data_IF_952317120239
#
_entry.id   IF_952317120239
#
_cell.length_a   1.000
_cell.length_b   1.000
_cell.length_c   1.000
_cell.angle_alpha   90.00
_cell.angle_beta   90.00
_cell.angle_gamma   90.00
#
_symmetry.space_group_name_H-M   'P 1'
#
loop_
_entity.id
_entity.type
_entity.pdbx_description
1 polymer ?
#
# COMPACT_ATOMS: atom_id res chain seq x y z
N UNK A 1 23.12 71.31 -37.16
CA UNK A 1 23.42 69.90 -38.12
C UNK A 1 23.85 68.67 -38.06
N UNK A 2 22.86 67.93 -38.03
CA UNK A 2 23.25 66.44 -38.00
C UNK A 2 22.31 65.79 -36.90
N UNK A 3 21.57 64.88 -37.45
CA UNK A 3 20.83 63.97 -36.47
C UNK A 3 21.63 62.64 -37.28
N UNK A 4 21.56 61.68 -36.75
CA UNK A 4 20.63 60.83 -36.55
C UNK A 4 20.41 59.63 -35.67
N UNK A 5 19.50 59.40 -35.44
CA UNK A 5 19.14 57.92 -34.93
C UNK A 5 19.03 56.92 -35.54
N UNK A 6 19.40 55.47 -34.86
CA UNK A 6 18.50 54.76 -35.17
C UNK A 6 18.57 53.83 -34.37
N UNK A 7 17.07 53.54 -34.40
CA UNK A 7 16.38 52.32 -33.27
C UNK A 7 17.20 51.01 -33.22
N UNK A 8 17.75 50.42 -32.10
CA UNK A 8 18.44 49.33 -31.98
C UNK A 8 16.79 48.57 -31.47
N UNK A 9 16.53 47.58 -32.64
CA UNK A 9 15.66 46.40 -32.09
C UNK A 9 16.02 45.86 -31.73
N UNK A 10 15.75 45.44 -30.42
CA UNK A 10 16.78 44.42 -29.49
C UNK A 10 15.75 43.03 -29.62
N UNK A 11 16.00 42.27 -30.44
CA UNK A 11 15.32 40.54 -30.70
C UNK A 11 15.36 40.49 -29.27
N UNK A 12 14.90 40.15 -28.47
CA UNK A 12 14.61 39.01 -27.40
C UNK A 12 14.24 37.46 -28.19
N UNK A 13 14.72 36.53 -28.37
CA UNK A 13 14.42 35.16 -28.51
C UNK A 13 14.37 34.61 -27.27
N UNK A 14 13.10 34.82 -27.26
CA UNK A 14 12.99 33.16 -26.65
C UNK A 14 12.91 31.77 -26.39
N UNK A 15 14.04 31.66 -26.00
CA UNK A 15 14.10 30.14 -26.14
C UNK A 15 13.16 29.24 -25.18
N UNK A 16 12.44 28.96 -25.69
CA UNK A 16 11.04 28.28 -25.06
C UNK A 16 11.60 26.37 -24.83
N UNK A 17 12.09 25.77 -23.62
CA UNK A 17 12.68 25.11 -23.20
C UNK A 17 11.53 24.10 -22.88
N UNK A 18 10.97 23.23 -23.78
CA UNK A 18 9.93 21.83 -23.52
C UNK A 18 10.60 20.99 -23.13
N UNK A 19 10.62 20.71 -21.74
CA UNK A 19 11.25 19.68 -20.73
C UNK A 19 10.40 19.01 -21.02
N UNK A 20 10.53 17.95 -22.30
CA UNK A 20 9.78 16.31 -22.79
C UNK A 20 10.36 15.55 -21.40
N UNK A 21 9.04 15.51 -20.57
CA UNK A 21 9.37 14.62 -19.87
C UNK A 21 9.21 13.22 -20.15
N UNK A 22 10.67 12.35 -20.07
CA UNK A 22 10.54 11.37 -20.38
C UNK A 22 9.47 10.09 -19.64
N UNK A 23 8.96 9.36 -20.06
CA UNK A 23 8.33 8.39 -19.21
C UNK A 23 9.08 8.01 -18.75
N UNK A 24 8.96 7.98 -16.80
CA UNK A 24 9.28 6.71 -16.22
C UNK A 24 9.34 5.41 -16.90
N UNK A 25 9.74 5.05 -17.38
CA UNK A 25 9.93 2.75 -17.33
C UNK A 25 10.14 2.67 -16.48
N UNK A 26 8.95 1.94 -15.12
CA UNK A 26 9.21 1.81 -13.86
C UNK A 26 10.18 0.39 -14.25
N UNK A 27 11.39 1.07 -13.30
CA UNK A 27 12.54 -0.18 -13.47
C UNK A 27 11.83 -1.68 -13.06
N UNK A 28 12.06 -2.34 -13.59
CA UNK A 28 11.74 -3.84 -14.02
C UNK A 28 12.51 -4.26 -12.21
N UNK A 29 11.15 -4.99 -11.72
CA UNK A 29 11.33 -5.68 -10.31
C UNK A 29 12.73 -6.14 -10.41
N UNK A 30 13.60 -6.17 -10.07
CA UNK A 30 15.30 -6.69 -9.46
C UNK A 30 14.88 -7.58 -8.63
N UNK A 31 13.94 -7.69 -7.48
CA UNK A 31 13.75 -8.46 -6.02
C UNK A 31 12.80 -9.61 -6.50
N UNK A 32 12.40 -10.35 -5.47
CA UNK A 32 11.31 -11.16 -5.07
C UNK A 32 10.82 -11.14 -3.62
N UNK A 33 10.20 -11.67 -2.80
CA UNK A 33 9.77 -12.28 -1.79
C UNK A 33 10.54 -13.69 -1.52
N UNK A 34 10.78 -13.39 -0.63
CA UNK A 34 11.25 -15.02 -0.26
C UNK A 34 10.18 -16.12 0.17
N UNK A 35 10.73 -17.33 0.43
CA UNK A 35 9.87 -18.84 0.97
C UNK A 35 8.82 -18.15 2.35
N UNK A 36 9.22 -16.77 2.65
CA UNK A 36 8.51 -16.21 3.88
C UNK A 36 9.47 -17.51 5.41
N UNK A 37 10.54 -18.07 5.20
CA UNK A 37 10.97 -18.88 6.35
C UNK A 37 12.13 -18.09 6.38
N UNK A 38 12.94 -17.42 6.01
CA UNK A 38 14.43 -16.28 5.72
C UNK A 38 14.42 -15.30 5.75
N UNK A 39 14.87 -14.13 6.45
CA UNK A 39 14.65 -12.72 6.40
C UNK A 39 15.27 -12.57 4.42
N UNK A 40 14.33 -11.98 4.42
CA UNK A 40 14.99 -11.37 2.91
C UNK A 40 16.07 -10.48 3.16
N UNK A 41 17.41 -10.44 2.07
CA UNK A 41 18.27 -9.77 2.20
C UNK A 41 18.76 -8.66 0.86
N UNK A 42 17.60 -8.32 1.01
CA UNK A 42 17.31 -7.09 -0.98
C UNK A 42 18.27 -6.28 -0.45
N UNK A 43 19.05 -5.49 0.41
CA UNK A 43 20.38 -5.11 0.28
C UNK A 43 21.56 -5.89 -0.68
N UNK A 44 21.58 -6.86 -0.82
CA UNK A 44 22.71 -7.58 -1.19
C UNK A 44 22.43 -7.76 -3.08
N UNK A 45 21.11 -7.55 -3.45
CA UNK A 45 20.22 -7.23 -4.79
C UNK A 45 20.59 -6.03 -4.86
N UNK A 46 20.36 -4.70 -4.38
CA UNK A 46 20.85 -3.37 -4.55
C UNK A 46 20.90 -2.56 -3.27
N UNK A 47 21.75 -1.90 -3.28
CA UNK A 47 22.44 -1.19 -2.09
C UNK A 47 21.46 0.33 -1.72
N UNK A 48 20.92 0.39 -2.79
CA UNK A 48 19.86 1.34 -2.28
C UNK A 48 18.44 0.70 -1.79
N UNK A 49 18.00 -0.25 -1.53
CA UNK A 49 17.41 -1.26 -0.34
C UNK A 49 18.22 -1.29 0.83
N UNK A 50 19.09 -0.77 1.69
CA UNK A 50 19.72 -0.89 2.75
C UNK A 50 18.63 -0.81 4.06
N UNK A 51 17.92 -0.16 3.77
CA UNK A 51 16.89 0.08 5.05
C UNK A 51 15.85 -0.96 4.59
N UNK A 52 15.93 -2.07 4.19
CA UNK A 52 15.21 -3.49 4.20
C UNK A 52 16.00 -3.87 5.07
N UNK A 53 17.20 -4.25 5.41
CA UNK A 53 17.72 -5.18 5.76
C UNK A 53 18.48 -4.33 7.48
N UNK A 54 18.72 -2.93 7.44
CA UNK A 54 19.49 -2.18 8.29
C UNK A 54 18.42 -1.14 9.31
N UNK A 55 17.30 -1.20 8.90
CA UNK A 55 16.06 -0.29 9.34
C UNK A 55 15.35 -0.72 10.61
N UNK A 56 15.22 0.52 11.56
CA UNK A 56 14.70 0.13 12.87
C UNK A 56 13.31 -0.25 13.16
N UNK A 57 12.83 0.82 12.01
CA UNK A 57 11.18 0.66 12.36
C UNK A 57 10.69 -0.36 11.34
N UNK A 58 11.03 -1.46 10.67
CA UNK A 58 10.45 -1.98 9.71
C UNK A 58 9.23 -2.82 9.90
N UNK A 59 8.34 -3.07 8.37
CA UNK A 59 7.29 -4.21 8.40
C UNK A 59 7.60 -5.09 7.65
N UNK A 60 6.55 -5.95 7.80
CA UNK A 60 5.36 -6.10 8.85
C UNK A 60 5.86 -6.75 10.52
N UNK A 61 4.99 -6.44 10.96
CA UNK A 61 5.19 -6.94 12.65
C UNK A 61 4.08 -8.15 13.00
N UNK A 62 4.74 -8.71 13.81
CA UNK A 62 3.47 -9.81 14.74
C UNK A 62 2.49 -8.64 15.93
N UNK A 63 1.33 -8.69 15.34
CA UNK A 63 0.42 -8.02 16.17
C UNK A 63 0.18 -7.88 17.57
N UNK A 64 0.79 -9.55 17.84
CA UNK A 64 0.40 -10.32 19.17
C UNK A 64 1.32 -9.51 20.20
N UNK A 65 2.63 -9.28 19.69
CA UNK A 65 3.36 -8.01 20.24
C UNK A 65 2.86 -6.79 21.02
N UNK A 66 1.78 -6.13 20.89
CA UNK A 66 1.32 -5.34 21.18
C UNK A 66 1.74 -4.57 22.72
N UNK A 67 1.97 -3.26 22.98
CA UNK A 67 2.77 -3.11 24.32
C UNK A 67 2.12 -2.35 25.08
N UNK A 68 0.91 -1.50 24.29
CA UNK A 68 -0.27 -0.57 25.13
C UNK A 68 -1.35 -1.27 24.21
N UNK A 69 -2.26 -0.09 25.07
CA UNK A 69 -4.11 -0.67 24.74
C UNK A 69 -4.26 1.19 24.42
N UNK A 70 -4.94 1.25 23.60
CA UNK A 70 -5.64 2.71 23.00
C UNK A 70 -6.68 2.49 22.02
N UNK A 71 -7.57 3.94 21.70
CA UNK A 71 -8.23 3.85 20.49
C UNK A 71 -7.81 5.04 19.59
N UNK A 72 -7.76 5.12 18.91
CA UNK A 72 -7.74 6.02 17.96
C UNK A 72 -8.79 6.19 16.52
N UNK A 73 -8.99 7.21 16.11
CA UNK A 73 -10.07 8.01 16.10
C UNK A 73 -9.96 7.81 14.76
N UNK A 74 -10.24 6.79 14.04
CA UNK A 74 -10.46 6.92 12.55
C UNK A 74 -12.02 6.45 11.94
N UNK A 75 -12.00 7.31 10.97
CA UNK A 75 -13.19 7.32 9.89
C UNK A 75 -12.62 6.86 8.47
N UNK A 76 -13.14 6.27 7.64
CA UNK A 76 -13.30 6.03 6.27
C UNK A 76 -14.42 6.97 5.59
N UNK A 77 -13.68 7.59 4.32
CA UNK A 77 -14.69 8.18 3.60
C UNK A 77 -14.34 6.87 2.60
N UNK A 78 -15.33 6.21 2.75
CA UNK A 78 -15.12 4.78 1.53
C UNK A 78 -16.70 4.61 0.88
N UNK A 79 -16.52 4.06 -0.27
CA UNK A 79 -17.71 3.84 -1.33
C UNK A 79 -17.26 3.19 -2.44
N UNK A 80 -18.16 3.18 -3.16
CA UNK A 80 -17.87 3.43 -5.14
C UNK A 80 -16.77 3.52 -5.61
N UNK A 81 -16.15 3.39 -6.16
CA UNK A 81 -14.83 3.81 -6.85
C UNK A 81 -14.22 2.74 -7.86
N UNK A 82 -14.10 3.91 -9.20
CA UNK A 82 -13.22 3.20 -10.09
C UNK A 82 -12.01 3.19 -10.03
N UNK A 83 -11.19 2.09 -10.78
CA UNK A 83 -9.33 1.90 -10.50
C UNK A 83 -8.99 1.30 -12.04
N UNK A 84 -8.09 0.66 -11.76
CA UNK A 84 -6.85 0.70 -13.09
C UNK A 84 -6.11 -0.91 -12.10
N UNK A 85 -6.55 -2.26 -12.73
CA UNK A 85 -5.90 -3.02 -12.52
C UNK A 85 -4.32 -3.07 -12.86
N UNK A 86 -3.62 -3.22 -11.90
CA UNK A 86 -1.93 -3.53 -12.24
C UNK A 86 -1.82 -5.05 -11.54
N UNK A 87 -1.16 -5.52 -12.58
CA UNK A 87 -0.44 -6.51 -12.49
C UNK A 87 1.04 -7.07 -13.15
N UNK A 88 1.36 -8.25 -12.05
CA UNK A 88 3.01 -8.41 -12.34
C UNK A 88 3.29 -9.53 -11.52
N UNK A 89 4.55 -10.19 -11.33
CA UNK A 89 5.25 -11.21 -10.64
C UNK A 89 4.74 -10.80 -8.82
N UNK A 90 4.18 -11.32 -8.21
CA UNK A 90 3.58 -10.80 -7.17
C UNK A 90 3.47 -9.35 -6.61
N UNK A 91 2.64 -9.22 -7.62
CA UNK A 91 2.12 -7.77 -7.50
C UNK A 91 0.21 -8.36 -7.96
N UNK A 92 -0.34 -7.77 -6.94
CA UNK A 92 -2.22 -7.65 -7.78
C UNK A 92 -2.53 -6.31 -6.90
N UNK A 93 -2.76 -5.15 -7.85
CA UNK A 93 -3.12 -3.88 -7.04
C UNK A 93 -3.99 -3.66 -8.25
N UNK A 94 -5.12 -2.26 -7.41
CA UNK A 94 -6.00 -1.61 -7.89
C UNK A 94 -5.74 0.01 -7.55
N UNK A 95 -5.11 0.92 -8.61
CA UNK A 95 -4.79 2.13 -8.38
C UNK A 95 -6.38 2.93 -8.94
N UNK A 96 -6.97 3.66 -7.61
CA UNK A 96 -8.04 4.34 -8.01
C UNK A 96 -8.32 5.82 -8.20
N UNK A 97 -9.03 6.27 -8.87
CA UNK A 97 -9.17 7.47 -8.94
C UNK A 97 -9.40 8.28 -7.28
N UNK A 98 -8.76 9.78 -7.41
CA UNK A 98 -9.00 10.41 -6.68
C UNK A 98 -10.87 10.21 -6.04
N UNK A 99 -10.94 10.40 -4.81
CA UNK A 99 -12.19 10.27 -4.22
C UNK A 99 -12.14 9.86 -2.92
N UNK A 100 -11.83 9.13 -2.73
CA UNK A 100 -12.29 8.40 -1.41
C UNK A 100 -10.71 8.28 -0.05
N UNK A 101 -10.83 8.01 0.89
CA UNK A 101 -9.79 8.35 1.86
C UNK A 101 -10.09 7.85 3.12
N UNK A 102 -8.92 7.99 4.50
CA UNK A 102 -9.36 8.20 5.65
C UNK A 102 -8.65 8.95 6.41
N UNK A 103 -9.54 9.48 7.51
CA UNK A 103 -8.98 10.52 8.52
C UNK A 103 -8.64 9.78 9.94
N UNK A 104 -6.94 9.61 9.91
CA UNK A 104 -6.56 9.37 11.68
C UNK A 104 -6.55 10.20 12.14
N UNK A 105 -6.31 10.32 13.79
CA UNK A 105 -6.35 10.55 14.81
C UNK A 105 -6.47 12.89 13.76
N UNK A 106 -7.54 12.78 13.21
CA UNK A 106 -7.92 13.90 13.00
C UNK A 106 -7.49 14.92 11.20
N UNK A 107 -6.03 13.58 10.84
CA UNK A 107 -5.48 14.18 9.82
C UNK A 107 -6.40 13.49 8.38
N UNK A 108 -6.18 13.94 7.43
CA UNK A 108 -6.82 13.70 6.34
C UNK A 108 -5.77 12.75 5.56
N UNK A 109 -6.14 11.48 4.81
CA UNK A 109 -5.16 11.01 4.02
C UNK A 109 -6.17 10.72 2.76
N UNK A 110 -5.58 10.55 1.50
CA UNK A 110 -6.18 10.27 0.77
C UNK A 110 -5.96 9.07 -0.25
N UNK A 111 -7.32 7.88 -0.18
CA UNK A 111 -6.92 6.74 -0.74
C UNK A 111 -6.04 6.57 -2.32
N UNK A 112 -5.12 5.95 -2.75
CA UNK A 112 -4.18 5.86 -3.77
C UNK A 112 -4.67 4.51 -4.41
N UNK A 113 -4.32 3.58 -3.13
CA UNK A 113 -4.62 2.29 -4.06
C UNK A 113 -5.05 0.71 -3.14
N UNK A 114 -5.02 -0.23 -3.21
CA UNK A 114 -5.44 -1.05 -2.72
C UNK A 114 -4.73 -2.44 -3.18
N UNK A 115 -3.78 -2.94 -2.30
CA UNK A 115 -3.18 -3.84 -3.23
C UNK A 115 -2.87 -5.48 -2.34
N UNK A 116 -2.81 -6.61 -2.64
CA UNK A 116 -2.71 -7.42 -1.85
C UNK A 116 -1.53 -8.75 -1.61
N UNK A 117 -1.57 -9.77 -0.67
CA UNK A 117 -0.40 -9.88 -0.28
C UNK A 117 -1.07 -11.68 0.22
N UNK A 118 -0.69 -12.79 0.03
CA UNK A 118 -0.89 -13.48 -0.02
C UNK A 118 0.55 -14.68 0.68
N UNK A 119 0.82 -15.11 1.91
CA UNK A 119 -0.25 -15.36 3.20
C UNK A 119 -0.58 -13.98 3.81
N UNK A 120 -0.99 -13.04 4.46
CA UNK A 120 -0.82 -11.72 5.11
C UNK A 120 0.81 -11.65 5.47
N UNK A 121 0.68 -10.29 5.62
CA UNK A 121 2.27 -9.94 5.94
C UNK A 121 2.15 -9.79 7.40
N UNK A 122 1.02 -8.85 8.30
CA UNK A 122 1.36 -9.11 9.57
C UNK A 122 0.52 -10.64 10.38
N UNK A 123 0.72 -10.75 11.69
CA UNK A 123 0.72 -11.71 12.16
C UNK A 123 -0.11 -11.59 13.80
N UNK A 124 -0.65 -12.10 13.68
CA UNK A 124 -0.90 -12.32 15.36
C UNK A 124 -0.95 -13.59 15.99
N UNK A 125 0.06 -13.17 17.28
CA UNK A 125 0.79 -14.39 17.85
C UNK A 125 1.01 -15.60 17.05
N UNK A 126 1.95 -14.97 16.14
CA UNK A 126 2.55 -16.02 14.40
C UNK A 126 2.12 -16.36 14.29
N UNK A 127 0.54 -16.34 14.52
CA UNK A 127 -0.55 -16.92 12.62
C UNK A 127 -0.93 -15.79 11.75
N UNK A 128 -0.05 -16.15 10.44
CA UNK A 128 -0.65 -15.60 9.35
C UNK A 128 -1.87 -15.70 8.46
N UNK A 129 -2.99 -15.21 8.00
CA UNK A 129 -4.04 -15.52 7.23
C UNK A 129 -4.29 -15.81 5.81
N UNK A 130 -4.91 -16.15 5.11
CA UNK A 130 -4.49 -16.86 3.97
C UNK A 130 -4.46 -15.54 2.93
N UNK A 131 -5.35 -14.44 3.18
CA UNK A 131 -5.10 -12.85 2.53
C UNK A 131 -4.68 -11.56 3.34
N UNK A 132 -4.26 -10.70 2.81
CA UNK A 132 -4.32 -9.53 3.43
C UNK A 132 -4.50 -8.51 2.27
N UNK A 133 -5.47 -7.00 2.53
CA UNK A 133 -5.76 -6.29 1.46
C UNK A 133 -4.45 -5.28 2.16
N UNK A 134 -4.00 -4.30 1.63
CA UNK A 134 -3.50 -2.98 2.27
C UNK A 134 -3.79 -2.12 0.99
N UNK A 135 -4.94 -1.10 1.69
CA UNK A 135 -5.11 -0.24 1.30
C UNK A 135 -4.19 1.14 1.83
N UNK A 136 -3.54 1.68 0.70
CA UNK A 136 -2.40 2.56 0.38
C UNK A 136 -3.00 4.42 0.68
N UNK A 137 -2.81 5.28 1.57
CA UNK A 137 -3.18 6.12 1.18
C UNK A 137 -2.07 7.36 2.00
N UNK A 138 -2.26 8.32 1.29
CA UNK A 138 -1.43 9.59 1.15
C UNK A 138 -1.61 10.81 1.63
N UNK A 139 -0.88 12.00 2.50
CA UNK A 139 -1.56 13.21 2.84
C UNK A 139 -0.93 13.87 1.34
N UNK A 140 -1.17 15.28 0.89
CA UNK A 140 -0.78 16.25 0.23
C UNK A 140 0.88 16.23 0.52
N UNK A 141 1.02 16.39 1.98
CA UNK A 141 2.71 16.38 1.91
C UNK A 141 3.49 14.81 1.61
N UNK A 142 3.04 13.95 1.16
CA UNK A 142 3.15 12.49 0.79
C UNK A 142 3.59 11.86 1.92
N UNK A 143 3.23 11.72 2.97
CA UNK A 143 3.14 11.51 4.51
C UNK A 143 2.31 9.92 4.13
N UNK A 144 2.75 8.70 4.09
CA UNK A 144 1.85 7.60 4.05
C UNK A 144 1.10 6.99 5.18
N UNK A 145 0.10 6.13 5.05
CA UNK A 145 -1.30 5.79 6.06
C UNK A 145 -1.43 4.53 5.34
N UNK A 146 -1.20 3.10 6.00
CA UNK A 146 -1.86 1.93 5.40
C UNK A 146 -3.15 1.40 6.15
N UNK A 147 -4.30 0.74 5.92
CA UNK A 147 -5.29 0.38 6.64
C UNK A 147 -4.78 -0.91 5.84
N UNK A 148 -4.30 -2.37 6.50
CA UNK A 148 -4.51 -3.63 6.26
C UNK A 148 -5.54 -4.44 7.37
N UNK A 149 -6.73 -5.25 6.21
CA UNK A 149 -7.54 -6.29 6.65
C UNK A 149 -7.27 -7.60 5.75
N UNK A 150 -7.59 -8.27 6.96
CA UNK A 150 -6.77 -9.72 7.00
C UNK A 150 -7.96 -10.78 6.27
N UNK A 151 -7.96 -11.48 5.76
CA UNK A 151 -8.84 -12.42 5.31
C UNK A 151 -9.24 -13.70 5.48
N UNK A 152 -10.02 -14.84 6.15
CA UNK A 152 -10.64 -16.07 6.27
C UNK A 152 -11.14 -16.44 5.63
N UNK A 153 -11.44 -17.96 5.32
CA UNK A 153 -11.84 -18.77 4.70
C UNK A 153 -13.55 -18.36 5.33
N UNK A 154 -14.47 -18.12 3.85
CA UNK A 154 -15.70 -18.41 4.74
C UNK A 154 -16.35 -17.73 3.18
N UNK A 155 -17.84 -16.57 3.48
CA UNK A 155 -18.59 -15.97 2.71
C UNK A 155 -17.84 -15.22 1.52
N UNK A 156 -17.84 -15.18 0.12
CA UNK A 156 -17.58 -14.29 -0.59
C UNK A 156 -17.61 -12.58 -0.41
N UNK A 157 -16.51 -12.47 -0.58
CA UNK A 157 -16.81 -10.94 -1.10
C UNK A 157 -16.79 -10.01 -2.02
N UNK A 158 -18.10 -9.40 -2.26
CA UNK A 158 -18.28 -9.09 -3.45
C UNK A 158 -17.62 -8.09 -4.19
N UNK A 159 -16.79 -7.08 -3.58
CA UNK A 159 -15.54 -6.71 -3.91
C UNK A 159 -14.39 -7.22 -4.32
N UNK A 160 -13.90 -8.41 -3.53
CA UNK A 160 -12.89 -9.14 -4.45
C UNK A 160 -13.36 -10.22 -5.02
N UNK A 161 -14.86 -10.49 -5.74
CA UNK A 161 -15.26 -10.85 -7.27
C UNK A 161 -14.56 -9.69 -7.76
N UNK A 162 -15.38 -8.30 -7.79
CA UNK A 162 -15.20 -7.78 -9.29
C UNK A 162 -13.54 -7.60 -9.42
N UNK A 163 -12.93 -7.84 -8.41
CA UNK A 163 -11.15 -8.18 -8.91
C UNK A 163 -10.62 -9.08 -9.57
N UNK A 164 -11.22 -10.14 -9.03
CA UNK A 164 -11.29 -11.34 -9.90
C UNK A 164 -11.32 -11.47 -11.37
N UNK A 165 -12.84 -10.68 -11.44
CA UNK A 165 -13.40 -10.88 -12.39
C UNK A 165 -12.36 -10.14 -13.59
N UNK A 166 -11.83 -8.80 -13.06
CA UNK A 166 -10.54 -8.11 -13.97
C UNK A 166 -9.71 -8.46 -14.03
N UNK A 167 -9.34 -9.19 -13.32
CA UNK A 167 -7.67 -10.25 -13.59
C UNK A 167 -7.95 -11.06 -14.57
N UNK A 168 -9.63 -11.72 -14.88
CA UNK A 168 -9.17 -12.47 -16.27
C UNK A 168 -9.44 -11.50 -17.46
N UNK A 169 -9.32 -9.96 -17.45
CA UNK A 169 -9.16 -9.38 -18.36
C UNK A 169 -8.15 -8.75 -18.72
N UNK A 170 -7.12 -9.02 -17.34
CA UNK A 170 -5.70 -8.73 -17.36
C UNK A 170 -4.97 -7.30 -16.95
N UNK A 171 -3.99 -7.22 -17.26
CA UNK A 171 -3.64 -5.71 -16.59
C UNK A 171 -4.23 -4.59 -17.29
N UNK A 172 -4.25 -3.94 -16.49
CA UNK A 172 -5.44 -2.31 -17.23
C UNK A 172 -6.50 -2.41 -17.67
N UNK A 173 -6.99 -3.83 -17.12
CA UNK A 173 -8.49 -4.04 -16.27
C UNK A 173 -9.11 -2.28 -16.07
N UNK A 174 -10.08 -1.92 -16.18
CA UNK A 174 -10.96 -1.38 -15.55
C UNK A 174 -12.20 -1.87 -14.40
N UNK A 175 -11.62 -1.32 -13.29
CA UNK A 175 -12.67 -2.21 -12.70
C UNK A 175 -13.14 -1.19 -11.39
N UNK A 176 -14.60 -1.38 -10.93
CA UNK A 176 -15.38 -0.19 -10.39
C UNK A 176 -15.83 -1.30 -8.95
N UNK A 177 -15.77 -1.01 -7.66
CA UNK A 177 -15.48 -1.47 -6.78
C UNK A 177 -16.30 -0.58 -5.31
N UNK A 178 -16.82 -1.46 -4.29
CA UNK A 178 -17.62 -0.67 -3.18
C UNK A 178 -16.20 -1.03 -2.25
N UNK A 179 -15.18 -0.18 -2.28
CA UNK A 179 -13.94 -0.39 -1.59
C UNK A 179 -14.65 -0.40 0.29
N UNK A 180 -15.70 0.20 0.89
CA UNK A 180 -16.53 0.04 1.99
C UNK A 180 -16.81 -1.65 2.23
N UNK A 181 -16.85 -2.47 1.09
CA UNK A 181 -16.96 -3.88 1.48
C UNK A 181 -15.94 -4.44 1.49
N UNK A 182 -14.65 -4.21 1.88
CA UNK A 182 -13.23 -4.52 1.92
C UNK A 182 -12.83 -4.14 3.47
N UNK A 183 -13.31 -3.86 4.30
CA UNK A 183 -13.13 -3.41 5.54
C UNK A 183 -14.54 -3.39 6.50
N UNK A 184 -14.37 -3.75 7.68
CA UNK A 184 -15.32 -4.21 8.87
C UNK A 184 -16.15 -2.47 9.04
N UNK A 185 -17.28 -2.99 9.50
CA UNK A 185 -17.96 -1.91 10.31
C UNK A 185 -17.21 -1.39 11.44
N UNK A 186 -16.84 -2.09 12.07
CA UNK A 186 -15.87 -1.85 13.53
C UNK A 186 -14.11 -1.55 13.23
N UNK A 187 -13.91 -0.22 13.37
CA UNK A 187 -12.87 0.42 13.02
C UNK A 187 -11.64 -0.37 14.03
N UNK A 188 -11.81 -0.89 14.82
CA UNK A 188 -10.86 -1.51 15.80
C UNK A 188 -9.56 -1.95 15.39
N UNK A 189 -8.67 -0.93 15.27
CA UNK A 189 -7.30 -1.48 14.91
C UNK A 189 -6.10 -1.45 15.84
N UNK A 190 -4.94 -1.97 15.47
CA UNK A 190 -4.10 -2.10 15.98
C UNK A 190 -3.41 -1.21 15.35
N UNK A 191 -2.50 -0.21 16.12
CA UNK A 191 -1.68 0.89 15.01
C UNK A 191 -0.07 1.08 15.81
N UNK A 192 0.85 1.08 14.78
CA UNK A 192 2.81 1.37 15.27
C UNK A 192 2.66 2.21 13.65
N UNK A 193 3.92 2.59 14.12
CA UNK A 193 4.84 3.30 13.03
C UNK A 193 5.92 2.32 12.30
N UNK A 194 6.12 2.15 11.45
CA UNK A 194 6.68 1.16 10.27
C UNK A 194 6.77 1.92 8.85
N UNK A 195 6.81 1.03 7.88
CA UNK A 195 7.76 0.63 6.99
C UNK A 195 6.78 0.57 5.74
N UNK A 196 7.39 0.85 4.85
CA UNK A 196 6.83 0.14 3.27
C UNK A 196 7.17 -1.67 3.33
N UNK A 197 6.58 -2.36 3.16
CA UNK A 197 7.01 -3.79 3.43
C UNK A 197 7.75 -4.48 2.01
N UNK A 198 7.79 -3.58 1.25
CA UNK A 198 8.55 -3.87 0.16
C UNK A 198 9.45 -2.45 -0.37
N UNK A 199 10.92 -3.32 -1.07
CA UNK A 199 11.93 -2.10 -1.25
C UNK A 199 11.37 -0.99 -2.01
N UNK A 200 12.26 0.02 -1.28
CA UNK A 200 13.03 0.75 -0.90
C UNK A 200 12.82 0.62 1.10
N UNK A 201 11.63 0.04 1.10
CA UNK A 201 11.38 -0.12 2.57
C UNK A 201 11.47 0.82 3.73
N UNK A 202 11.33 1.99 3.18
CA UNK A 202 11.30 3.84 3.68
C UNK A 202 10.29 3.56 4.75
N UNK A 203 10.66 4.02 5.76
CA UNK A 203 10.15 3.95 7.00
C UNK A 203 9.65 5.35 7.41
N UNK A 204 8.18 5.50 8.33
CA UNK A 204 7.62 6.29 8.54
C UNK A 204 5.76 6.44 8.24
N UNK A 205 6.07 4.97 7.67
CA UNK A 205 4.38 4.50 7.68
C UNK A 205 3.68 4.36 8.55
N UNK A 206 2.79 5.37 8.51
CA UNK A 206 0.99 5.17 9.86
C UNK A 206 0.63 3.94 9.34
N UNK A 207 0.73 2.59 10.46
CA UNK A 207 0.18 1.35 10.16
C UNK A 207 -1.03 1.21 10.82
N UNK A 208 -2.15 1.46 10.09
CA UNK A 208 -3.16 0.82 11.02
C UNK A 208 -3.87 -0.82 10.52
N UNK A 209 -3.90 -1.93 11.29
CA UNK A 209 -4.34 -3.08 11.25
C UNK A 209 -5.45 -3.59 11.55
N UNK A 210 -6.76 -3.89 11.34
CA UNK A 210 -7.60 -3.64 11.48
C UNK A 210 -7.92 -5.59 12.59
N UNK A 211 -8.19 -5.13 13.97
CA UNK A 211 -8.45 -5.96 14.84
C UNK A 211 -9.63 -7.74 13.88
N UNK A 212 -10.79 -7.00 13.50
CA UNK A 212 -11.12 -7.72 12.55
C UNK A 212 -11.36 -8.34 11.35
N UNK A 213 -11.41 -9.51 11.04
CA UNK A 213 -11.20 -10.17 9.43
C UNK A 213 -12.56 -10.21 8.92
N UNK A 214 -12.31 -9.96 7.48
CA UNK A 214 -13.61 -10.53 6.82
C UNK A 214 -13.26 -11.36 6.69
N UNK A 215 -14.34 -12.19 5.33
CA UNK A 215 -14.09 -13.55 5.01
C UNK A 215 -14.06 -13.09 3.38
N UNK A 216 -13.59 -14.00 2.46
CA UNK A 216 -13.45 -14.15 1.44
C UNK A 216 -13.79 -16.06 0.89
N UNK A 217 -14.19 -16.12 -0.66
CA UNK A 217 -14.05 -17.81 -0.48
C UNK A 217 -12.93 -17.74 -1.23
N UNK A 218 -13.36 -19.90 -0.58
CA UNK A 218 -11.81 -20.44 -1.04
C UNK A 218 -11.43 -20.33 -2.86
N UNK A 219 -12.33 -20.14 -3.31
CA UNK A 219 -12.34 -19.75 -4.67
C UNK A 219 -11.50 -17.93 -4.62
N UNK A 220 -12.29 -17.38 -4.25
CA UNK A 220 -11.67 -15.82 -4.34
C UNK A 220 -10.07 -15.64 -3.57
N UNK A 221 -9.98 -16.40 -2.51
CA UNK A 221 -8.59 -16.98 -1.37
C UNK A 221 -7.73 -17.56 -3.01
N UNK A 222 -8.00 -18.45 -3.47
CA UNK A 222 -7.12 -19.25 -4.86
C UNK A 222 -7.00 -18.49 -5.52
N UNK A 223 -7.53 -17.82 -6.27
CA UNK A 223 -7.18 -16.73 -7.79
C UNK A 223 -6.30 -15.86 -7.21
N UNK A 224 -6.21 -15.29 -6.00
CA UNK A 224 -5.75 -14.00 -5.56
C UNK A 224 -4.27 -14.78 -5.39
N UNK A 225 -4.30 -15.70 -4.57
CA UNK A 225 -3.16 -16.45 -3.79
C UNK A 225 -2.44 -16.76 -5.18
N UNK A 226 -2.80 -17.85 -6.08
CA UNK A 226 -2.03 -18.10 -7.41
C UNK A 226 -1.42 -16.93 -8.47
N UNK A 227 -2.42 -15.96 -8.43
CA UNK A 227 -1.76 -14.86 -9.21
C UNK A 227 -0.66 -14.01 -8.56
N UNK A 228 -0.68 -13.80 -7.13
CA UNK A 228 0.55 -12.79 -6.52
C UNK A 228 2.06 -14.36 -6.47
N UNK A 229 1.29 -15.27 -5.80
CA UNK A 229 2.75 -16.26 -5.25
C UNK A 229 2.58 -16.58 -4.13
N UNK A 230 3.53 -16.58 -3.30
CA UNK A 230 4.18 -16.62 -2.37
C UNK A 230 4.24 -14.69 -2.56
N UNK A 231 3.95 -13.85 -1.14
CA UNK A 231 4.14 -12.38 -1.44
C UNK A 231 4.24 -11.71 -0.38
N UNK A 232 4.53 -12.58 0.91
CA UNK A 232 4.95 -11.89 2.24
C UNK A 232 6.18 -11.39 2.53
N UNK A 233 6.37 -10.40 2.82
CA UNK A 233 7.80 -10.56 3.70
C UNK A 233 7.70 -11.17 5.36
N UNK A 234 9.02 -11.54 5.50
CA UNK A 234 9.22 -12.20 6.94
C UNK A 234 8.90 -11.17 7.79
N UNK A 235 8.43 -11.70 9.34
CA UNK A 235 7.99 -10.55 10.16
C UNK A 235 9.02 -9.57 10.89
N UNK A 236 9.28 -8.47 11.43
CA UNK A 236 10.18 -7.74 11.85
C UNK A 236 10.08 -7.78 12.97
N UNK A 237 11.36 -7.08 13.86
CA UNK A 237 11.12 -6.63 15.02
C UNK A 237 10.42 -5.73 15.27
N UNK A 238 9.70 -5.96 16.54
CA UNK A 238 9.20 -4.56 17.12
C UNK A 238 10.02 -3.54 17.67
N UNK A 239 11.07 -3.75 17.77
CA UNK A 239 12.06 -3.27 19.05
C UNK A 239 11.66 -2.62 20.01
N UNK A 240 12.16 -1.59 19.96
CA UNK A 240 11.50 -0.58 21.28
C UNK A 240 10.18 0.33 20.47
N UNK A 241 9.21 0.49 19.32
CA UNK A 241 8.38 0.79 19.06
C UNK A 241 7.23 0.63 19.84
N UNK A 242 6.05 1.49 19.65
CA UNK A 242 4.81 1.17 20.48
C UNK A 242 4.05 1.01 18.80
N UNK A 243 3.45 -0.29 19.80
CA UNK A 243 2.63 -0.96 19.31
C UNK A 243 1.11 -0.91 19.93
N UNK A 244 -0.08 -0.20 19.81
CA UNK A 244 -0.94 -0.06 20.25
C UNK A 244 -1.93 -1.25 20.02
N UNK A 245 -2.45 -2.16 20.84
CA UNK A 245 -3.99 -2.45 20.48
C UNK A 245 -4.84 -1.98 20.84
N UNK A 246 -6.32 -1.75 20.30
CA UNK A 246 -7.65 -1.62 20.70
C UNK A 246 -8.14 -1.91 21.67
N UNK A 247 -8.79 -1.17 22.26
CA UNK A 247 -9.18 -0.94 23.98
C UNK A 247 -10.61 -2.39 23.15
N UNK A 248 -10.40 -3.27 24.44
CA UNK A 248 -11.71 -3.91 24.43
C UNK A 248 -11.27 -5.83 23.87
N UNK A 249 -11.58 -6.34 24.47
CA UNK A 249 -11.30 -8.06 23.87
C UNK A 249 -12.42 -8.28 23.11
#
# INVERSE_FOLDING_TARGET
MNLPDPRRILLMATVACTSAAAPLLAAEKDWTFGDGEMPERWSTVNSAYALCDAGLNQSPVDLGAANARGDIALSLDYGEAAGKLAMAKQKLQVDFVPGLGMTSGGKPFALVQVHFHSPSEHAIDGERFPLVAHFVHATDSGELGVLGVMFEEGTANPALQKIVDAMNEGAGASVTIDASAMVPEDLSVFRYMGSLTTPPCSEGVNWHVSKQTLTASPQQIAALSNSLGPSARSLQPLGSRLLVAPEGD
#
